data_IF_638414252575
#
_entry.id   IF_638414252575
#
_cell.length_a   1.000
_cell.length_b   1.000
_cell.length_c   1.000
_cell.angle_alpha   90.00
_cell.angle_beta   90.00
_cell.angle_gamma   90.00
#
_symmetry.space_group_name_H-M   'P 1'
#
loop_
_entity.id
_entity.type
_entity.pdbx_description
1 polymer ?
#
# COMPACT_ATOMS: atom_id res chain seq x y z
N UNK A 1 -44.58 48.36 -11.67
CA UNK A 1 -44.78 47.81 -10.33
C UNK A 1 -45.30 45.98 -9.92
N UNK A 2 -45.31 45.95 -11.26
CA UNK A 2 -45.21 44.31 -11.69
C UNK A 2 -43.71 43.34 -11.77
N UNK A 3 -43.13 44.02 -12.39
CA UNK A 3 -41.59 43.71 -12.83
C UNK A 3 -40.82 43.18 -11.58
N UNK A 4 -40.69 44.18 -10.36
CA UNK A 4 -40.53 43.85 -9.40
C UNK A 4 -40.80 43.04 -8.20
N UNK A 5 -41.76 42.40 -8.66
CA UNK A 5 -42.41 41.16 -7.55
C UNK A 5 -41.67 39.77 -8.68
N UNK A 6 -41.57 40.02 -9.75
CA UNK A 6 -40.98 38.77 -10.86
C UNK A 6 -39.43 38.42 -10.36
N UNK A 7 -38.85 39.57 -10.37
CA UNK A 7 -37.75 39.20 -9.96
C UNK A 7 -37.31 39.28 -8.52
N UNK A 8 -38.31 38.91 -7.40
CA UNK A 8 -37.80 38.92 -6.18
C UNK A 8 -37.63 37.25 -6.52
N UNK A 9 -39.33 36.86 -6.82
CA UNK A 9 -39.52 35.55 -6.82
C UNK A 9 -38.43 34.51 -7.65
N UNK A 10 -37.70 35.03 -8.60
CA UNK A 10 -36.60 34.14 -8.91
C UNK A 10 -35.34 34.11 -8.22
N UNK A 11 -34.95 35.35 -7.86
CA UNK A 11 -33.56 35.18 -6.85
C UNK A 11 -33.86 34.50 -5.78
N UNK A 12 -35.29 33.95 -5.01
CA UNK A 12 -35.13 33.66 -3.75
C UNK A 12 -35.26 31.93 -4.32
N UNK A 13 -36.03 31.36 -5.50
CA UNK A 13 -35.60 30.02 -5.69
C UNK A 13 -34.56 29.53 -6.57
N UNK A 14 -33.94 30.49 -7.13
CA UNK A 14 -32.19 30.23 -7.20
C UNK A 14 -31.17 29.87 -6.12
N UNK A 15 -31.82 30.37 -4.98
CA UNK A 15 -30.81 30.60 -3.58
C UNK A 15 -30.77 28.93 -3.36
N UNK A 16 -31.94 28.48 -3.21
CA UNK A 16 -32.51 27.23 -2.61
C UNK A 16 -32.30 26.45 -3.61
N UNK A 17 -32.04 26.06 -5.12
CA UNK A 17 -31.60 25.41 -5.39
C UNK A 17 -30.00 25.08 -5.43
N UNK A 18 -29.32 26.00 -5.50
CA UNK A 18 -27.75 26.13 -5.40
C UNK A 18 -27.21 25.21 -4.02
N UNK A 19 -27.94 25.63 -3.37
CA UNK A 19 -27.63 25.35 -1.75
C UNK A 19 -27.80 23.17 -1.84
N UNK A 20 -28.91 22.96 -2.82
CA UNK A 20 -29.37 21.47 -3.31
C UNK A 20 -28.32 20.47 -3.91
N UNK A 21 -27.68 21.35 -4.59
CA UNK A 21 -26.70 20.88 -5.47
C UNK A 21 -24.77 21.03 -4.78
N UNK A 22 -24.80 21.73 -3.62
CA UNK A 22 -23.56 21.64 -2.92
C UNK A 22 -23.76 21.01 -1.77
N UNK A 23 -24.98 20.29 -1.57
CA UNK A 23 -24.74 19.10 -0.41
C UNK A 23 -24.86 17.99 -1.18
N UNK A 24 -25.29 17.13 -2.36
CA UNK A 24 -25.44 16.05 -2.83
C UNK A 24 -23.56 15.93 -2.87
N UNK A 25 -22.83 16.79 -3.31
CA UNK A 25 -21.46 16.83 -3.81
C UNK A 25 -20.28 16.67 -2.83
N UNK A 26 -21.11 16.51 -1.69
CA UNK A 26 -20.18 16.28 -0.36
C UNK A 26 -20.15 15.05 -0.07
N UNK A 27 -21.21 14.43 -0.38
CA UNK A 27 -21.26 12.77 0.38
C UNK A 27 -20.44 11.83 -0.49
N UNK A 28 -20.13 12.17 -1.71
CA UNK A 28 -19.51 11.53 -2.98
C UNK A 28 -17.86 10.92 -2.26
N UNK A 29 -17.22 12.23 -1.20
CA UNK A 29 -15.87 12.26 -1.48
C UNK A 29 -15.40 11.95 -0.12
N UNK A 30 -16.47 10.79 0.68
CA UNK A 30 -16.37 10.62 2.14
C UNK A 30 -15.90 9.06 1.52
N UNK A 31 -14.64 8.31 1.78
CA UNK A 31 -13.72 7.23 2.16
C UNK A 31 -13.83 6.52 0.69
N UNK A 32 -13.01 7.49 -0.21
CA UNK A 32 -11.70 6.63 -0.84
C UNK A 32 -10.19 6.88 -0.26
N UNK A 33 -10.79 5.99 1.32
CA UNK A 33 -9.29 5.41 1.76
C UNK A 33 -8.91 4.61 0.73
N UNK A 34 -7.78 5.27 0.21
CA UNK A 34 -6.60 4.24 -0.50
C UNK A 34 -6.25 3.21 0.23
N UNK A 35 -6.84 1.94 -1.06
CA UNK A 35 -6.31 0.96 -0.25
C UNK A 35 -5.41 0.41 -0.17
N UNK A 36 -4.58 0.12 0.47
CA UNK A 36 -2.79 -0.26 0.75
C UNK A 36 -2.61 -1.29 -0.22
N UNK A 37 -1.73 -1.37 -0.46
CA UNK A 37 -0.65 -1.92 -0.91
C UNK A 37 0.19 -3.30 -0.24
N UNK A 38 0.16 -4.60 -0.70
CA UNK A 38 0.90 -5.30 -0.56
C UNK A 38 2.10 -5.83 -1.29
N UNK A 39 2.77 -4.95 -1.41
CA UNK A 39 4.07 -5.13 -2.43
C UNK A 39 4.98 -7.22 -2.17
N UNK A 40 4.42 -7.98 -2.81
CA UNK A 40 5.32 -9.11 -2.95
C UNK A 40 6.57 -8.60 -3.50
N UNK A 41 7.76 -8.95 -2.93
CA UNK A 41 8.82 -8.98 -3.67
C UNK A 41 9.40 -9.88 -4.58
N UNK A 42 8.97 -11.38 -4.50
CA UNK A 42 9.25 -11.94 -5.58
C UNK A 42 8.11 -13.34 -5.72
N UNK A 43 7.25 -13.14 -6.68
CA UNK A 43 6.15 -14.53 -7.16
C UNK A 43 6.90 -15.59 -6.55
N UNK A 44 6.18 -16.26 -5.57
CA UNK A 44 6.47 -17.87 -5.53
C UNK A 44 5.85 -18.71 -6.23
N UNK A 45 6.88 -19.70 -6.80
CA UNK A 45 5.91 -20.68 -7.23
C UNK A 45 4.79 -21.01 -6.77
N UNK A 46 3.58 -20.85 -7.92
CA UNK A 46 2.53 -21.42 -7.25
C UNK A 46 2.28 -23.19 -7.49
N UNK A 47 2.16 -23.34 -6.47
CA UNK A 47 1.15 -24.63 -6.88
C UNK A 47 0.69 -25.39 -7.92
N UNK A 48 1.99 -25.93 -8.78
CA UNK A 48 1.23 -27.46 -9.29
C UNK A 48 0.82 -28.36 -8.49
N UNK A 49 -0.58 -27.99 -8.73
CA UNK A 49 -1.13 -29.47 -7.89
C UNK A 49 -0.99 -30.32 -6.64
N UNK A 50 -1.71 -29.12 -6.03
CA UNK A 50 -2.03 -29.79 -4.33
C UNK A 50 -0.92 -29.57 -3.19
N UNK A 51 -0.04 -28.80 -3.25
CA UNK A 51 0.61 -28.50 -2.19
C UNK A 51 0.82 -27.15 -2.34
N UNK A 52 0.30 -25.50 -2.00
CA UNK A 52 1.51 -24.21 -1.61
C UNK A 52 2.23 -24.33 -0.76
N UNK A 53 3.85 -24.40 -1.37
CA UNK A 53 4.61 -24.01 -0.70
C UNK A 53 4.19 -23.07 0.26
N UNK A 54 4.14 -21.70 -0.01
CA UNK A 54 3.67 -20.76 1.10
C UNK A 54 2.29 -20.19 0.56
N UNK A 55 1.13 -20.19 1.86
CA UNK A 55 0.16 -19.76 1.36
C UNK A 55 0.29 -18.46 1.32
N UNK A 56 0.16 -17.01 0.29
CA UNK A 56 0.02 -15.38 0.82
C UNK A 56 -1.10 -14.73 0.73
N UNK A 57 -2.55 -15.83 0.77
CA UNK A 57 -3.58 -15.16 0.84
C UNK A 57 -4.10 -15.12 1.85
N UNK A 58 -3.22 -15.46 3.19
CA UNK A 58 -3.74 -15.15 4.50
C UNK A 58 -3.03 -13.01 4.18
N UNK A 59 -2.29 -12.58 3.56
CA UNK A 59 -1.78 -11.33 3.36
C UNK A 59 -2.72 -10.14 2.74
N UNK A 60 -4.17 -11.08 2.30
CA UNK A 60 -4.47 -9.92 1.29
C UNK A 60 -5.56 -8.89 2.18
N UNK A 61 -5.92 -9.15 3.32
CA UNK A 61 -6.51 -8.70 4.33
C UNK A 61 -6.09 -7.16 4.77
N UNK A 62 -4.58 -7.32 4.47
CA UNK A 62 -3.78 -6.30 4.37
C UNK A 62 -3.74 -5.20 3.16
N UNK A 63 -4.58 -5.69 2.03
CA UNK A 63 -4.49 -5.21 0.88
C UNK A 63 -3.81 -5.46 -0.46
N UNK A 64 -4.00 -5.14 -1.32
CA UNK A 64 -3.99 -5.63 -2.97
C UNK A 64 -2.42 -6.42 -3.29
N UNK A 65 -2.54 -7.36 -3.54
CA UNK A 65 -1.29 -7.63 -3.81
C UNK A 65 -0.43 -6.96 -5.44
N UNK A 66 0.86 -6.39 -5.40
CA UNK A 66 1.62 -6.47 -6.28
C UNK A 66 2.45 -7.00 -6.43
N UNK A 67 2.64 -7.72 -7.00
CA UNK A 67 4.36 -8.15 -7.50
C UNK A 67 5.54 -7.57 -8.18
N UNK A 68 6.53 -7.70 -7.50
CA UNK A 68 8.25 -6.62 -8.00
C UNK A 68 8.33 -7.51 -8.62
N UNK A 69 8.59 -9.17 -8.41
CA UNK A 69 10.07 -9.33 -9.28
C UNK A 69 9.40 -10.90 -9.84
N UNK A 70 9.41 -11.97 -10.47
CA UNK A 70 9.04 -13.18 -11.26
C UNK A 70 9.79 -14.10 -10.31
N UNK A 71 9.21 -15.32 -10.45
CA UNK A 71 9.58 -16.87 -9.87
C UNK A 71 10.89 -16.79 -10.46
N UNK A 72 12.33 -17.40 -9.46
CA UNK A 72 13.40 -17.83 -9.54
C UNK A 72 14.31 -16.26 -10.50
N UNK A 73 13.95 -14.64 -9.99
CA UNK A 73 14.59 -14.08 -10.10
C UNK A 73 15.74 -14.28 -9.29
N UNK A 74 17.06 -13.94 -9.23
CA UNK A 74 17.89 -14.61 -8.49
C UNK A 74 19.80 -13.25 -8.62
N UNK A 75 19.95 -12.86 -7.85
CA UNK A 75 21.05 -11.86 -7.89
C UNK A 75 22.88 -12.47 -7.81
N UNK A 76 22.55 -13.01 -8.96
CA UNK A 76 24.05 -13.62 -8.81
C UNK A 76 25.12 -13.03 -9.84
N UNK A 77 25.02 -12.22 -10.70
CA UNK A 77 26.11 -11.37 -11.06
C UNK A 77 26.32 -9.85 -11.43
N UNK A 78 25.43 -9.21 -11.51
CA UNK A 78 24.76 -8.57 -12.18
C UNK A 78 23.68 -7.61 -11.09
N UNK A 79 23.81 -6.75 -9.83
CA UNK A 79 23.02 -6.73 -8.89
C UNK A 79 22.09 -4.94 -9.56
N UNK A 80 22.98 -4.25 -10.72
CA UNK A 80 22.21 -3.02 -11.29
C UNK A 80 21.02 -2.92 -12.02
N UNK A 81 20.78 -4.41 -12.94
CA UNK A 81 19.41 -4.41 -13.65
C UNK A 81 17.86 -4.58 -12.60
N UNK A 82 17.99 -5.24 -11.85
CA UNK A 82 17.68 -6.15 -10.80
C UNK A 82 17.13 -4.52 -9.82
N UNK A 83 18.46 -3.60 -9.82
CA UNK A 83 17.85 -2.35 -8.13
C UNK A 83 17.36 -1.69 -9.05
N UNK A 84 17.41 -1.73 -10.82
CA UNK A 84 16.71 -0.24 -11.10
C UNK A 84 15.21 -0.90 -11.58
N UNK A 85 14.79 -2.21 -11.60
CA UNK A 85 13.67 -2.78 -11.53
C UNK A 85 13.04 -2.49 -9.97
N UNK A 86 13.38 -2.59 -9.64
CA UNK A 86 13.19 -2.99 -8.14
C UNK A 86 12.80 -1.13 -7.98
N UNK A 87 13.66 -0.43 -8.22
CA UNK A 87 13.50 0.80 -7.95
C UNK A 87 11.94 1.67 -8.42
N UNK A 88 11.76 1.24 -10.00
CA UNK A 88 10.97 1.49 -10.75
C UNK A 88 9.45 0.77 -10.36
N UNK A 89 9.08 -0.05 -9.78
CA UNK A 89 8.27 -0.65 -8.97
C UNK A 89 7.92 -0.18 -7.72
N UNK A 90 8.62 -0.04 -6.80
CA UNK A 90 8.58 0.88 -5.67
C UNK A 90 8.50 2.32 -5.25
N UNK A 91 8.72 3.13 -6.26
CA UNK A 91 8.63 4.15 -6.69
C UNK A 91 7.15 5.06 -5.82
N UNK A 92 6.68 4.51 -6.05
CA UNK A 92 5.03 5.00 -5.44
C UNK A 92 4.72 4.05 -3.96
N UNK A 93 5.57 3.24 -3.51
CA UNK A 93 5.22 2.49 -2.41
C UNK A 93 5.29 3.97 -1.09
N UNK A 94 4.34 3.70 -0.07
CA UNK A 94 3.96 5.09 0.65
C UNK A 94 4.37 3.98 2.13
N UNK A 95 4.33 4.81 3.56
CA UNK A 95 4.13 4.63 4.70
C UNK A 95 3.29 3.18 4.91
N UNK A 96 1.73 3.53 4.20
CA UNK A 96 1.09 3.05 4.81
C UNK A 96 1.01 1.39 4.27
N UNK A 97 1.73 1.29 2.87
CA UNK A 97 1.65 -0.13 2.37
C UNK A 97 2.48 -0.91 3.08
N UNK A 98 2.60 -2.15 2.80
CA UNK A 98 2.62 -3.61 3.36
C UNK A 98 4.41 -4.06 2.39
N UNK A 99 5.35 -4.24 2.68
CA UNK A 99 6.22 -5.35 2.05
C UNK A 99 6.52 -6.59 2.67
N UNK A 100 5.54 -7.49 1.63
CA UNK A 100 5.93 -8.96 1.68
C UNK A 100 7.35 -9.43 1.12
N UNK A 101 7.49 -9.82 2.33
CA UNK A 101 9.11 -10.67 2.59
C UNK A 101 8.98 -11.88 1.85
N UNK A 102 9.42 -12.39 0.69
CA UNK A 102 9.37 -13.33 -0.55
C UNK A 102 9.75 -13.34 -1.19
N UNK A 103 10.56 -14.81 -1.14
CA UNK A 103 12.04 -15.07 -2.23
C UNK A 103 13.36 -15.01 -1.82
N UNK A 104 14.15 -14.69 -2.74
CA UNK A 104 15.45 -14.39 -2.23
C UNK A 104 16.27 -13.48 -0.75
N UNK A 105 16.52 -14.04 -0.16
CA UNK A 105 17.46 -13.30 1.24
C UNK A 105 17.77 -11.88 0.43
N UNK A 106 18.83 -12.27 -0.67
CA UNK A 106 19.63 -10.71 -1.09
C UNK A 106 18.90 -9.77 -1.80
N UNK A 107 17.93 -10.49 -2.07
CA UNK A 107 16.78 -9.45 -2.88
C UNK A 107 15.61 -8.48 -1.70
N UNK A 108 15.56 -9.30 -1.27
CA UNK A 108 15.06 -9.18 0.23
C UNK A 108 15.43 -7.99 1.07
N UNK A 109 16.80 -7.98 1.08
CA UNK A 109 17.56 -7.10 1.62
C UNK A 109 17.43 -5.92 0.98
N UNK A 110 17.28 -5.68 -0.55
CA UNK A 110 17.65 -4.70 -1.44
C UNK A 110 16.30 -3.95 -1.48
N UNK A 111 15.04 -4.78 -1.57
CA UNK A 111 13.92 -4.15 -1.67
C UNK A 111 13.60 -3.47 -0.06
N UNK A 112 14.25 -3.72 0.88
CA UNK A 112 13.97 -3.64 2.41
C UNK A 112 14.68 -1.92 2.29
N UNK A 113 15.80 -1.92 1.27
CA UNK A 113 17.16 -0.83 1.86
C UNK A 113 16.28 0.09 0.90
N UNK A 114 15.58 -0.08 -0.65
CA UNK A 114 15.16 0.90 -1.18
C UNK A 114 14.03 1.55 -0.72
N UNK A 115 13.00 0.94 0.15
CA UNK A 115 11.75 1.10 0.39
C UNK A 115 11.85 1.96 1.89
N UNK A 116 13.09 1.66 2.69
CA UNK A 116 13.47 2.89 3.55
C UNK A 116 14.54 3.99 2.92
N UNK A 117 14.80 4.16 2.10
CA UNK A 117 15.62 5.40 1.18
C UNK A 117 14.24 5.92 0.64
N UNK A 118 13.19 5.81 0.26
CA UNK A 118 11.89 6.23 -0.12
C UNK A 118 11.38 6.93 1.19
N UNK A 119 11.41 5.62 2.20
CA UNK A 119 10.09 6.08 3.47
C UNK A 119 10.85 7.21 4.53
N UNK A 120 12.11 7.30 4.23
CA UNK A 120 12.99 7.90 5.26
C UNK A 120 12.84 7.34 6.33
N UNK A 121 12.80 5.65 5.89
CA UNK A 121 13.36 4.52 7.07
C UNK A 121 12.23 4.35 8.12
N UNK A 122 11.03 4.39 7.17
CA UNK A 122 9.74 3.89 8.32
C UNK A 122 8.70 3.47 7.35
N UNK A 123 8.85 2.43 7.03
CA UNK A 123 7.63 0.91 6.31
C UNK A 123 7.31 0.27 7.07
N UNK A 124 6.30 -0.86 6.34
CA UNK A 124 5.52 -1.61 7.27
C UNK A 124 6.00 -3.08 6.91
N UNK A 125 6.42 -3.90 7.34
CA UNK A 125 6.82 -5.30 6.86
C UNK A 125 5.64 -6.24 7.12
N UNK A 126 5.19 -7.38 6.48
CA UNK A 126 4.63 -8.44 6.62
C UNK A 126 5.57 -9.84 7.19
N UNK A 127 5.04 -10.20 8.10
CA UNK A 127 6.06 -11.52 9.08
C UNK A 127 4.91 -12.64 8.68
N UNK A 128 5.25 -14.18 8.08
CA UNK A 128 4.63 -14.87 8.30
C UNK A 128 5.19 -15.89 9.42
N UNK A 129 4.10 -16.17 10.46
CA UNK A 129 3.73 -16.78 11.44
C UNK A 129 3.86 -18.36 11.32
N UNK A 130 4.55 -18.98 11.63
CA UNK A 130 4.73 -20.17 11.32
C UNK A 130 3.30 -21.61 12.61
N UNK A 131 3.76 -20.87 14.07
CA UNK A 131 2.84 -21.30 14.96
C UNK A 131 1.38 -20.91 14.52
N UNK A 132 1.58 -19.84 14.71
CA UNK A 132 -0.08 -19.61 14.26
C UNK A 132 -1.06 -19.38 13.09
N UNK A 133 0.18 -19.65 11.95
CA UNK A 133 -0.33 -20.14 10.19
C UNK A 133 -0.95 -18.59 10.19
N UNK A 134 -0.45 -17.49 10.23
CA UNK A 134 -1.18 -15.76 10.37
C UNK A 134 0.25 -15.09 9.78
N UNK A 135 -0.04 -13.67 9.22
CA UNK A 135 0.77 -12.66 8.69
C UNK A 135 0.35 -11.87 9.87
N UNK A 136 1.80 -10.93 10.36
CA UNK A 136 1.65 -9.91 11.26
C UNK A 136 2.28 -8.74 10.67
N UNK A 137 1.82 -7.44 11.11
CA UNK A 137 2.49 -6.14 10.04
C UNK A 137 3.73 -6.39 11.13
N UNK A 138 4.94 -5.68 10.92
CA UNK A 138 5.91 -5.03 11.94
C UNK A 138 6.30 -3.89 11.35
N UNK A 139 5.39 -2.62 11.96
CA UNK A 139 6.42 -1.61 12.05
C UNK A 139 7.55 -1.22 11.89
N UNK A 140 8.41 -0.62 10.97
CA UNK A 140 9.27 -0.64 11.41
C UNK A 140 10.29 0.89 11.04
N UNK A 141 10.36 1.77 12.27
CA UNK A 141 11.17 2.94 12.18
C UNK A 141 12.75 2.80 13.02
N UNK A 142 13.29 3.35 11.97
CA UNK A 142 14.78 3.10 12.16
C UNK A 142 15.39 4.45 13.19
N UNK A 143 14.80 5.34 13.13
CA UNK A 143 15.10 6.71 13.99
C UNK A 143 14.44 6.10 15.38
N UNK A 144 13.60 5.10 15.87
CA UNK A 144 12.87 4.92 17.19
C UNK A 144 14.10 4.90 17.93
N UNK A 145 14.21 5.26 19.21
CA UNK A 145 15.22 4.85 20.09
C UNK A 145 14.94 3.63 20.76
N UNK A 146 14.91 2.69 20.56
CA UNK A 146 14.46 1.41 21.60
C UNK A 146 14.91 1.57 22.48
N UNK A 147 14.07 1.41 23.65
CA UNK A 147 14.85 1.23 25.38
C UNK A 147 15.72 -0.28 25.16
N UNK A 148 16.31 -0.09 25.78
CA UNK A 148 17.57 -1.16 26.11
C UNK A 148 17.42 -1.58 27.70
N UNK A 149 16.44 -2.65 27.37
CA UNK A 149 16.54 -3.20 29.10
C UNK A 149 17.50 -3.68 29.33
N UNK A 150 18.50 -2.83 30.31
CA UNK A 150 19.67 -3.38 30.78
C UNK A 150 19.28 -4.50 31.89
N UNK A 151 19.15 -5.72 31.72
CA UNK A 151 18.87 -6.84 32.22
C UNK A 151 20.51 -7.47 32.47
#
# INVERSE_FOLDING_TARGET
>A
MLVWFFLKFIIHNFSSFLLLTYSSSCIICQDMKAENIVYVIQHIAGTQAGNPKINIMGAQKYGEFKFLLPEFSQMIFSPGPLIYTLRQKLKNYRPEDYLLLTGDPAIIGVACSIVSDITNGKFNLLKWDKQEKKYYPIEINLYEKGEIDDN
#
